data_IF_691805100767
#
_entry.id   IF_691805100767
#
_cell.length_a   1.000
_cell.length_b   1.000
_cell.length_c   1.000
_cell.angle_alpha   90.00
_cell.angle_beta   90.00
_cell.angle_gamma   90.00
#
_symmetry.space_group_name_H-M   'P 1'
#
loop_
_entity.id
_entity.type
_entity.pdbx_description
1 polymer ?
#
# COMPACT_ATOMS: atom_id res chain seq x y z
N UNK A 1 22.20 -1.77 -7.49
CA UNK A 1 21.98 -2.94 -7.94
C UNK A 1 20.82 -3.06 -8.81
N UNK A 2 21.10 -3.98 -9.82
CA UNK A 2 20.24 -4.07 -11.21
C UNK A 2 19.35 -4.10 -10.96
N UNK A 3 18.10 -3.22 -11.83
CA UNK A 3 16.46 -3.32 -11.54
C UNK A 3 16.22 -4.46 -11.94
N UNK A 4 14.54 -5.52 -11.33
CA UNK A 4 13.96 -6.18 -11.73
C UNK A 4 13.42 -5.78 -12.76
N UNK A 5 13.13 -6.95 -14.17
CA UNK A 5 12.07 -6.90 -15.05
C UNK A 5 11.43 -8.06 -15.20
N UNK A 6 9.94 -7.99 -14.70
CA UNK A 6 9.10 -9.23 -14.72
C UNK A 6 8.54 -9.24 -15.93
N UNK A 7 7.88 -9.30 -17.28
CA UNK A 7 6.92 -9.36 -17.80
C UNK A 7 5.99 -10.54 -17.82
N UNK A 8 6.38 -11.55 -17.47
CA UNK A 8 6.14 -13.03 -17.34
C UNK A 8 4.70 -13.00 -16.16
N UNK A 9 4.28 -11.69 -15.09
CA UNK A 9 3.21 -11.54 -14.18
C UNK A 9 1.94 -11.80 -15.00
N UNK A 10 1.40 -11.65 -16.27
CA UNK A 10 0.43 -12.36 -16.33
C UNK A 10 0.35 -13.61 -16.92
N UNK A 11 1.30 -14.48 -17.03
CA UNK A 11 1.84 -15.44 -16.70
C UNK A 11 1.57 -16.33 -15.53
N UNK A 12 1.11 -15.55 -14.26
CA UNK A 12 0.99 -16.19 -13.19
C UNK A 12 2.56 -16.85 -12.39
N UNK A 13 4.07 -15.86 -13.08
CA UNK A 13 5.31 -16.11 -12.85
C UNK A 13 5.49 -15.14 -11.95
N UNK A 14 6.05 -15.55 -10.61
CA UNK A 14 6.20 -15.06 -9.51
C UNK A 14 7.89 -15.09 -9.27
N UNK A 15 8.28 -13.86 -7.72
CA UNK A 15 9.74 -13.81 -7.91
C UNK A 15 9.39 -14.19 -6.10
N UNK A 16 10.04 -15.24 -5.14
CA UNK A 16 9.92 -14.81 -3.80
C UNK A 16 11.23 -14.98 -3.46
N UNK A 17 11.92 -13.37 -3.34
CA UNK A 17 12.57 -12.86 -2.70
C UNK A 17 13.76 -13.19 -1.77
N UNK A 18 15.20 -13.39 -1.86
CA UNK A 18 16.15 -14.13 -0.80
C UNK A 18 15.81 -13.27 0.17
N UNK A 19 16.15 -14.00 1.40
CA UNK A 19 16.00 -13.85 2.62
C UNK A 19 17.86 -13.35 2.93
N UNK A 20 18.21 -12.12 3.16
CA UNK A 20 19.76 -11.72 3.21
C UNK A 20 19.68 -10.40 3.90
N UNK A 21 20.84 -10.62 4.49
CA UNK A 21 20.94 -9.04 5.39
C UNK A 21 21.88 -7.85 4.50
N UNK A 22 21.77 -6.94 4.52
CA UNK A 22 22.99 -6.07 4.50
C UNK A 22 24.39 -6.38 4.65
N UNK A 23 25.07 -5.93 3.19
CA UNK A 23 26.23 -6.55 3.05
C UNK A 23 26.21 -7.87 2.20
N UNK A 24 25.44 -8.37 2.47
CA UNK A 24 24.98 -10.17 1.86
C UNK A 24 24.96 -10.29 0.57
N UNK A 25 26.00 -11.22 -0.14
CA UNK A 25 26.05 -11.20 -1.43
C UNK A 25 25.04 -12.71 -1.78
N UNK A 26 23.91 -12.43 -2.51
CA UNK A 26 23.31 -13.28 -3.43
C UNK A 26 22.77 -13.26 -4.61
N UNK A 27 21.89 -14.32 -4.83
CA UNK A 27 21.80 -14.77 -6.76
C UNK A 27 20.44 -13.75 -6.76
N UNK A 28 20.09 -12.69 -7.72
CA UNK A 28 18.87 -11.86 -7.94
C UNK A 28 18.35 -12.02 -8.75
N UNK A 29 17.22 -12.66 -9.36
CA UNK A 29 16.62 -12.70 -10.30
C UNK A 29 15.89 -11.42 -11.23
N UNK A 30 17.09 -11.17 -12.16
CA UNK A 30 16.99 -9.88 -12.65
C UNK A 30 15.82 -9.73 -14.05
N UNK A 31 15.78 -10.47 -14.32
CA UNK A 31 14.80 -10.12 -16.03
C UNK A 31 14.16 -11.56 -15.61
N UNK A 32 12.76 -12.14 -16.24
CA UNK A 32 12.19 -13.01 -16.12
C UNK A 32 11.25 -12.74 -17.55
N UNK A 33 11.21 -13.11 -18.54
CA UNK A 33 10.81 -13.08 -19.72
C UNK A 33 9.86 -14.17 -19.84
N UNK A 34 8.30 -13.84 -20.56
CA UNK A 34 8.16 -15.08 -21.25
C UNK A 34 8.62 -14.70 -22.93
N UNK A 35 8.75 -15.86 -23.63
CA UNK A 35 9.20 -15.92 -25.06
C UNK A 35 8.04 -15.96 -25.89
N UNK A 36 8.24 -14.42 -26.95
CA UNK A 36 6.84 -14.23 -27.86
C UNK A 36 6.97 -15.36 -28.95
N UNK A 37 5.87 -15.51 -29.38
CA UNK A 37 6.10 -16.47 -30.37
C UNK A 37 6.72 -16.36 -31.55
N UNK A 38 7.81 -15.33 -31.84
CA UNK A 38 8.66 -15.44 -32.44
C UNK A 38 9.86 -16.20 -32.34
N UNK A 39 10.28 -15.53 -30.72
CA UNK A 39 11.65 -16.41 -30.24
C UNK A 39 11.38 -17.28 -29.89
N UNK A 40 10.18 -17.88 -29.42
CA UNK A 40 10.04 -19.69 -28.43
C UNK A 40 10.30 -20.18 -29.96
N UNK A 41 9.36 -20.24 -31.49
CA UNK A 41 9.49 -21.09 -32.38
C UNK A 41 8.51 -22.21 -31.88
N UNK A 42 8.09 -22.87 -31.15
CA UNK A 42 7.37 -24.18 -31.11
C UNK A 42 7.72 -24.26 -30.04
N UNK A 43 9.03 -24.16 -29.15
CA UNK A 43 9.53 -25.06 -27.85
C UNK A 43 8.92 -24.50 -26.86
N UNK A 44 9.21 -25.45 -25.88
CA UNK A 44 9.01 -25.26 -24.44
C UNK A 44 9.91 -25.90 -23.49
N UNK A 45 10.76 -24.58 -23.21
CA UNK A 45 11.48 -24.56 -22.38
C UNK A 45 11.92 -23.59 -21.02
N UNK A 46 12.45 -23.98 -20.14
CA UNK A 46 13.03 -22.78 -19.57
C UNK A 46 14.32 -22.23 -19.59
N UNK A 47 14.52 -21.41 -20.09
CA UNK A 47 15.90 -20.75 -19.86
C UNK A 47 16.81 -20.15 -19.01
N UNK A 48 17.97 -20.58 -18.35
CA UNK A 48 18.72 -19.90 -17.39
C UNK A 48 20.13 -19.39 -17.70
N UNK A 49 19.75 -18.03 -17.54
CA UNK A 49 21.67 -17.76 -17.12
C UNK A 49 21.72 -16.99 -16.10
N UNK A 50 23.00 -17.15 -15.88
CA UNK A 50 23.13 -16.95 -14.55
C UNK A 50 24.46 -15.86 -14.81
N UNK A 51 24.41 -14.70 -14.07
CA UNK A 51 25.47 -13.85 -14.42
C UNK A 51 26.42 -13.34 -13.17
N UNK A 52 28.02 -13.07 -12.98
CA UNK A 52 28.38 -12.56 -11.72
C UNK A 52 28.28 -11.20 -11.74
N UNK A 53 28.94 -10.70 -10.68
CA UNK A 53 28.65 -9.31 -9.53
C UNK A 53 29.09 -8.55 -11.33
N UNK A 54 29.86 -8.71 -12.03
CA UNK A 54 29.99 -7.53 -13.10
C UNK A 54 29.10 -7.67 -14.33
N UNK A 55 27.92 -8.82 -14.14
CA UNK A 55 27.26 -8.80 -15.65
C UNK A 55 27.76 -9.65 -16.62
N UNK A 56 28.99 -10.53 -16.36
CA UNK A 56 29.17 -11.59 -17.27
C UNK A 56 29.02 -12.89 -16.71
N UNK A 57 28.63 -14.05 -17.64
CA UNK A 57 28.34 -15.23 -17.67
C UNK A 57 29.24 -16.10 -16.73
N UNK A 58 28.54 -16.18 -15.88
CA UNK A 58 29.21 -17.29 -14.46
C UNK A 58 29.24 -18.85 -14.88
N UNK A 59 29.82 -19.44 -15.69
CA UNK A 59 30.10 -20.14 -16.33
C UNK A 59 30.35 -21.49 -15.03
N UNK A 60 29.81 -22.56 -15.14
CA UNK A 60 29.89 -23.85 -14.32
C UNK A 60 28.56 -23.63 -12.64
N UNK A 61 28.11 -22.45 -12.91
CA UNK A 61 27.21 -21.59 -11.98
C UNK A 61 26.12 -23.00 -11.98
N UNK A 62 25.21 -23.14 -10.97
CA UNK A 62 23.96 -24.30 -11.11
C UNK A 62 22.82 -23.23 -10.40
N UNK A 63 21.43 -24.07 -11.27
CA UNK A 63 20.41 -23.68 -10.77
C UNK A 63 19.34 -25.11 -10.59
N UNK A 64 19.06 -24.87 -9.85
CA UNK A 64 18.32 -26.43 -9.12
C UNK A 64 16.49 -25.55 -9.75
N UNK A 65 15.97 -26.38 -10.77
CA UNK A 65 14.61 -26.58 -10.90
C UNK A 65 13.94 -27.53 -10.51
N UNK A 66 12.68 -26.48 -9.59
CA UNK A 66 11.69 -28.07 -9.00
C UNK A 66 10.66 -27.92 -9.07
N UNK A 67 9.83 -29.28 -8.94
CA UNK A 67 8.57 -29.26 -9.52
C UNK A 67 7.85 -30.35 -8.48
N UNK A 68 6.70 -30.28 -8.61
CA UNK A 68 5.87 -31.49 -7.62
C UNK A 68 6.36 -32.85 -7.86
N UNK A 69 6.98 -33.33 -7.18
CA UNK A 69 7.40 -34.66 -7.35
C UNK A 69 8.98 -34.77 -7.90
N UNK A 70 9.87 -33.55 -7.86
CA UNK A 70 10.94 -33.75 -8.47
C UNK A 70 12.04 -32.11 -8.27
N UNK A 71 13.30 -33.03 -8.53
CA UNK A 71 13.89 -31.70 -8.76
C UNK A 71 15.14 -31.75 -10.16
N UNK A 72 15.77 -30.81 -10.59
CA UNK A 72 16.85 -31.22 -11.34
C UNK A 72 17.81 -30.00 -10.96
N UNK A 73 19.32 -30.18 -11.39
CA UNK A 73 19.96 -29.35 -11.37
C UNK A 73 20.89 -29.02 -12.92
N UNK A 74 20.67 -27.97 -13.06
CA UNK A 74 21.32 -27.67 -14.44
C UNK A 74 22.22 -26.60 -14.42
N UNK A 75 23.28 -26.77 -14.90
CA UNK A 75 24.79 -26.15 -15.02
C UNK A 75 24.65 -25.23 -16.20
N UNK A 76 25.26 -24.03 -16.02
CA UNK A 76 25.65 -22.68 -17.09
C UNK A 76 26.80 -23.29 -17.92
N UNK A 77 26.51 -23.83 -18.86
CA UNK A 77 28.00 -24.32 -19.78
C UNK A 77 27.90 -24.17 -21.01
N UNK A 78 26.64 -23.21 -21.72
CA UNK A 78 26.79 -23.16 -22.83
C UNK A 78 27.26 -21.99 -23.63
N UNK A 79 27.62 -22.32 -25.02
CA UNK A 79 28.74 -20.56 -25.45
C UNK A 79 27.35 -19.46 -25.47
N UNK A 80 28.04 -18.24 -25.24
CA UNK A 80 27.52 -16.90 -24.78
C UNK A 80 26.24 -16.58 -26.45
N UNK A 81 26.41 -17.40 -27.28
CA UNK A 81 25.85 -17.45 -28.37
C UNK A 81 24.56 -17.91 -28.45
N UNK A 82 24.34 -18.57 -27.05
CA UNK A 82 22.69 -18.84 -26.73
C UNK A 82 22.79 -18.78 -25.33
N UNK A 83 21.48 -18.96 -24.49
CA UNK A 83 21.57 -18.63 -23.00
C UNK A 83 21.86 -19.90 -22.23
N UNK A 84 22.40 -19.36 -21.34
CA UNK A 84 23.24 -20.12 -20.05
C UNK A 84 23.13 -21.36 -20.08
N UNK A 85 21.32 -21.90 -19.88
CA UNK A 85 21.63 -23.38 -20.15
C UNK A 85 20.01 -23.41 -20.26
N UNK A 86 19.56 -24.51 -20.28
CA UNK A 86 18.11 -24.53 -20.52
C UNK A 86 17.83 -26.07 -19.82
N UNK A 87 16.34 -26.36 -19.68
CA UNK A 87 15.51 -27.17 -19.07
C UNK A 87 13.58 -27.42 -19.49
N UNK A 88 13.62 -28.85 -19.98
CA UNK A 88 12.68 -28.83 -20.50
C UNK A 88 11.20 -29.04 -19.72
N UNK A 89 10.20 -27.97 -20.15
CA UNK A 89 8.77 -27.99 -19.41
C UNK A 89 7.96 -29.20 -20.21
N UNK A 90 7.34 -29.41 -19.49
CA UNK A 90 6.16 -30.85 -19.55
C UNK A 90 5.27 -30.50 -19.10
N UNK A 91 4.43 -30.66 -20.11
CA UNK A 91 2.49 -30.56 -19.83
C UNK A 91 1.97 -30.82 -18.48
N UNK A 92 1.80 -30.29 -17.81
CA UNK A 92 1.44 -30.25 -16.34
C UNK A 92 2.56 -29.67 -15.05
N UNK A 93 3.79 -29.68 -15.55
CA UNK A 93 4.88 -28.70 -14.65
C UNK A 93 4.08 -27.44 -13.87
N UNK A 94 4.83 -27.47 -13.01
CA UNK A 94 4.57 -26.05 -12.35
C UNK A 94 5.89 -25.73 -11.76
N UNK A 95 6.37 -25.24 -12.43
CA UNK A 95 8.14 -25.20 -12.04
C UNK A 95 8.65 -24.15 -11.17
N UNK A 96 9.58 -24.34 -10.51
CA UNK A 96 10.26 -23.39 -9.94
C UNK A 96 11.62 -23.50 -10.22
N UNK A 97 12.84 -22.14 -10.13
CA UNK A 97 14.22 -22.27 -10.01
C UNK A 97 14.79 -21.22 -9.32
N UNK A 98 15.81 -21.72 -8.68
CA UNK A 98 16.62 -21.03 -7.95
C UNK A 98 18.08 -21.38 -7.82
N UNK A 99 18.98 -20.26 -7.84
CA UNK A 99 20.84 -20.26 -8.16
C UNK A 99 21.07 -21.29 -7.10
N UNK A 100 21.98 -21.86 -7.15
CA UNK A 100 22.66 -22.77 -5.87
C UNK A 100 23.71 -22.20 -5.44
N UNK A 101 24.77 -22.39 -4.29
CA UNK A 101 26.07 -21.97 -3.73
C UNK A 101 25.73 -20.53 -2.78
N UNK A 102 24.30 -19.36 -3.35
CA UNK A 102 24.38 -18.74 -2.41
C UNK A 102 22.76 -18.48 -1.77
N UNK A 103 22.25 -17.96 -0.92
CA UNK A 103 20.82 -17.63 -1.06
C UNK A 103 20.87 -16.74 -2.40
N UNK A 104 19.54 -17.02 -3.23
CA UNK A 104 18.99 -16.86 -4.28
C UNK A 104 17.58 -16.50 -4.01
N UNK A 105 17.11 -15.23 -4.89
CA UNK A 105 16.02 -15.60 -4.95
C UNK A 105 15.00 -16.99 -5.84
N UNK A 106 13.50 -16.90 -5.64
CA UNK A 106 13.45 -18.11 -6.24
C UNK A 106 12.03 -17.69 -7.20
N UNK A 107 12.21 -17.99 -8.48
CA UNK A 107 11.01 -17.90 -9.55
C UNK A 107 10.26 -18.95 -9.62
N UNK A 108 8.60 -18.73 -9.63
CA UNK A 108 7.61 -19.81 -8.96
C UNK A 108 6.94 -19.33 -10.22
N UNK A 109 5.96 -20.56 -10.39
CA UNK A 109 4.52 -20.43 -11.18
C UNK A 109 5.32 -20.67 -12.76
N UNK A 110 6.08 -21.11 -13.08
CA UNK A 110 6.70 -21.35 -14.64
C UNK A 110 6.09 -22.72 -14.97
N UNK A 111 4.66 -22.31 -15.89
CA UNK A 111 4.62 -23.61 -16.48
C UNK A 111 4.01 -23.18 -18.04
N UNK A 112 4.13 -24.49 -18.69
CA UNK A 112 3.55 -24.35 -20.23
C UNK A 112 2.58 -24.45 -20.61
N UNK A 113 1.12 -25.03 -19.45
CA UNK A 113 -0.05 -24.58 -20.23
C UNK A 113 -0.84 -23.26 -19.98
N UNK A 114 -0.90 -22.64 -21.38
CA UNK A 114 -0.99 -21.61 -21.27
C UNK A 114 -1.69 -21.07 -22.91
N UNK A 115 -2.94 -20.49 -22.81
CA UNK A 115 -3.82 -20.41 -24.48
C UNK A 115 -2.72 -20.26 -25.70
N UNK A 116 -3.24 -20.30 -26.43
CA UNK A 116 -2.95 -19.95 -27.80
C UNK A 116 -2.42 -18.57 -28.19
N UNK A 117 -0.60 -18.36 -28.81
CA UNK A 117 -1.22 -17.07 -29.08
C UNK A 117 -0.25 -16.76 -30.76
N UNK A 118 -0.02 -18.05 -31.07
CA UNK A 118 0.21 -18.43 -32.41
C UNK A 118 1.20 -19.30 -32.32
N UNK A 119 1.65 -19.93 -33.84
CA UNK A 119 2.19 -20.62 -34.63
C UNK A 119 3.64 -20.77 -33.64
N UNK A 120 4.24 -19.98 -32.95
CA UNK A 120 4.76 -20.18 -32.38
C UNK A 120 5.29 -20.45 -30.71
N UNK A 121 4.03 -19.96 -30.64
CA UNK A 121 3.33 -20.42 -28.58
C UNK A 121 1.58 -21.24 -28.88
N UNK A 122 1.82 -22.76 -29.12
CA UNK A 122 0.42 -22.78 -28.58
C UNK A 122 0.78 -23.52 -27.84
N UNK A 123 -0.19 -23.90 -26.99
CA UNK A 123 -0.85 -24.83 -25.48
C UNK A 123 -0.07 -25.56 -25.59
N UNK A 124 0.81 -25.87 -24.17
CA UNK A 124 2.16 -26.61 -23.61
C UNK A 124 3.37 -26.26 -24.50
N UNK A 125 3.21 -25.31 -25.60
CA UNK A 125 4.88 -24.81 -26.26
C UNK A 125 4.92 -23.29 -25.67
N UNK A 126 5.01 -23.06 -24.99
CA UNK A 126 5.39 -21.94 -24.05
C UNK A 126 6.73 -21.98 -23.53
N UNK A 127 7.58 -20.98 -23.37
CA UNK A 127 8.81 -20.78 -22.89
C UNK A 127 9.19 -20.01 -22.67
N UNK A 128 10.17 -19.75 -21.33
CA UNK A 128 10.50 -18.76 -20.23
C UNK A 128 12.24 -18.29 -20.65
N UNK A 129 12.83 -17.68 -19.82
CA UNK A 129 14.12 -16.90 -19.52
C UNK A 129 13.70 -16.03 -18.42
N UNK A 130 14.65 -16.70 -17.69
CA UNK A 130 14.70 -16.00 -16.44
C UNK A 130 16.83 -15.96 -16.10
N UNK A 131 16.95 -14.95 -16.06
CA UNK A 131 18.69 -14.52 -15.92
C UNK A 131 18.33 -14.24 -14.26
N UNK A 132 19.45 -14.78 -13.75
CA UNK A 132 19.64 -14.27 -12.29
C UNK A 132 21.68 -13.48 -12.39
N UNK A 133 21.63 -12.40 -11.41
CA UNK A 133 22.97 -11.95 -11.69
C UNK A 133 23.59 -11.99 -10.26
N UNK A 134 24.61 -12.33 -10.01
CA UNK A 134 25.26 -12.38 -8.25
C UNK A 134 25.31 -10.47 -7.64
N UNK A 135 24.33 -10.20 -6.83
CA UNK A 135 24.50 -8.34 -6.36
C UNK A 135 24.92 -8.66 -4.97
N UNK A 136 25.24 -7.84 -3.99
CA UNK A 136 25.53 -7.93 -2.94
C UNK A 136 24.54 -6.74 -2.20
N UNK A 137 23.61 -7.55 -1.49
CA UNK A 137 22.50 -6.43 -0.47
C UNK A 137 22.86 -5.26 -0.27
N UNK A 138 22.86 -4.25 -1.13
CA UNK A 138 23.32 -3.03 -0.57
C UNK A 138 22.87 -2.36 0.98
N UNK A 139 24.23 -2.14 1.49
CA UNK A 139 24.13 -1.78 3.40
C UNK A 139 23.45 -0.14 2.84
N UNK A 140 22.60 0.32 2.90
CA UNK A 140 22.34 1.77 2.96
C UNK A 140 22.34 3.12 3.67
N UNK A 141 23.44 3.74 3.75
CA UNK A 141 23.37 4.68 4.47
C UNK A 141 22.59 6.16 4.40
N UNK A 142 21.94 6.02 3.68
CA UNK A 142 20.96 7.43 3.49
C UNK A 142 19.88 7.46 4.83
N UNK A 143 19.76 8.77 5.22
CA UNK A 143 18.93 8.78 6.31
C UNK A 143 18.35 10.04 5.46
N UNK A 144 16.64 9.64 5.53
CA UNK A 144 15.68 10.75 5.43
C UNK A 144 15.39 10.74 6.99
N UNK A 145 14.94 12.14 7.67
CA UNK A 145 14.68 12.92 9.04
C UNK A 145 14.45 14.20 9.11
N UNK A 146 13.41 14.58 9.84
CA UNK A 146 12.69 15.47 9.58
C UNK A 146 11.22 16.32 11.01
N UNK A 147 10.33 17.03 10.67
CA UNK A 147 9.70 17.32 11.45
C UNK A 147 8.71 17.14 10.62
N UNK A 148 7.06 16.53 11.16
CA UNK A 148 5.67 17.03 10.97
C UNK A 148 5.14 17.59 11.94
N UNK A 149 4.71 18.55 11.48
CA UNK A 149 3.83 19.96 12.33
C UNK A 149 2.73 19.05 12.00
N UNK A 150 2.21 19.17 13.83
CA UNK A 150 0.37 18.29 13.91
C UNK A 150 0.68 16.83 13.70
N UNK A 151 2.11 16.03 13.53
CA UNK A 151 2.46 14.53 13.13
C UNK A 151 1.69 13.74 14.27
N UNK A 152 2.38 14.74 15.53
CA UNK A 152 2.62 13.75 16.57
C UNK A 152 1.70 12.55 17.03
N UNK A 153 2.47 11.13 17.50
CA UNK A 153 1.68 10.30 18.00
C UNK A 153 1.11 9.04 16.39
N UNK A 154 1.13 9.99 15.10
CA UNK A 154 0.53 9.52 13.85
C UNK A 154 1.80 9.00 13.79
N UNK A 155 1.36 7.66 12.94
CA UNK A 155 2.38 6.80 11.98
C UNK A 155 3.29 7.55 10.61
N UNK A 156 4.19 7.34 10.48
CA UNK A 156 4.51 7.93 8.90
C UNK A 156 5.35 6.86 8.15
N UNK A 157 4.67 6.62 7.26
CA UNK A 157 5.30 5.15 6.70
C UNK A 157 6.14 5.61 5.13
N UNK A 158 7.04 4.63 4.93
CA UNK A 158 7.97 5.55 3.93
C UNK A 158 7.92 3.50 2.80
N UNK A 159 7.50 3.79 1.54
CA UNK A 159 7.59 3.47 0.70
C UNK A 159 8.72 3.33 -0.23
N UNK A 160 8.81 2.05 -0.57
CA UNK A 160 9.91 2.27 -2.07
C UNK A 160 8.94 1.12 -2.96
N UNK A 161 8.83 1.64 -4.35
CA UNK A 161 7.92 1.14 -5.38
C UNK A 161 6.52 0.58 -4.96
N UNK A 162 5.87 1.73 -4.55
CA UNK A 162 4.61 1.28 -3.63
C UNK A 162 4.43 0.20 -2.46
N UNK A 163 5.43 -0.39 -2.17
CA UNK A 163 5.75 -1.16 -0.59
C UNK A 163 5.95 -0.52 0.43
N UNK A 164 5.42 -0.64 1.59
CA UNK A 164 5.70 -0.18 3.02
C UNK A 164 7.44 -1.09 3.23
N UNK A 165 8.40 -0.26 3.24
CA UNK A 165 9.80 -0.97 3.37
C UNK A 165 9.89 -0.36 4.59
N UNK A 166 9.74 0.61 5.75
CA UNK A 166 9.38 1.07 7.17
C UNK A 166 8.45 1.82 7.40
N UNK A 167 8.22 1.63 9.07
CA UNK A 167 7.14 2.93 9.61
C UNK A 167 7.70 3.52 11.10
N UNK A 168 7.21 4.41 11.35
CA UNK A 168 7.69 5.05 12.41
C UNK A 168 6.22 5.42 12.99
N UNK A 169 6.28 5.88 14.10
CA UNK A 169 5.43 7.07 15.04
C UNK A 169 6.32 8.28 15.03
N UNK A 170 6.05 9.43 14.44
CA UNK A 170 5.99 10.23 14.75
C UNK A 170 6.22 10.88 16.24
N UNK A 171 7.34 11.25 17.12
CA UNK A 171 7.58 11.81 18.05
C UNK A 171 6.98 12.75 18.85
N UNK A 172 6.52 12.60 20.20
CA UNK A 172 5.92 13.82 20.65
C UNK A 172 6.42 15.62 20.14
N UNK A 173 7.42 15.61 19.86
CA UNK A 173 8.65 16.24 19.32
C UNK A 173 8.16 16.74 17.99
N UNK A 174 8.09 15.54 17.33
CA UNK A 174 6.75 16.05 16.12
C UNK A 174 7.97 15.27 15.22
N UNK A 175 9.10 14.42 15.60
CA UNK A 175 10.10 13.98 14.46
C UNK A 175 10.22 12.96 13.94
N UNK A 176 10.74 12.38 12.95
CA UNK A 176 10.68 11.17 12.54
C UNK A 176 11.90 11.09 12.09
N UNK A 177 12.73 10.02 12.06
CA UNK A 177 13.89 9.62 11.22
C UNK A 177 13.88 8.45 10.80
N UNK A 178 14.15 7.90 9.41
CA UNK A 178 14.71 6.87 9.02
C UNK A 178 15.87 6.53 8.65
N UNK A 179 16.63 5.34 8.93
CA UNK A 179 18.31 5.39 8.88
C UNK A 179 18.59 4.05 7.62
N UNK A 180 19.78 3.66 7.73
CA UNK A 180 19.92 3.28 6.56
C UNK A 180 19.24 2.74 5.37
N UNK A 181 19.10 3.87 4.93
CA UNK A 181 18.03 3.35 3.50
C UNK A 181 19.11 3.42 2.21
N UNK A 182 18.90 2.15 1.31
CA UNK A 182 19.99 1.98 0.18
C UNK A 182 19.52 3.26 -0.98
N UNK A 183 20.59 3.51 -1.90
CA UNK A 183 20.43 4.01 -2.99
C UNK A 183 18.83 3.45 -3.92
N UNK A 184 17.82 4.83 -4.12
CA UNK A 184 16.71 4.26 -5.18
C UNK A 184 15.43 5.36 -4.23
N UNK A 185 14.39 5.46 -4.87
CA UNK A 185 13.55 6.19 -4.98
C UNK A 185 12.35 5.86 -3.83
N UNK A 186 12.04 7.04 -2.68
CA UNK A 186 11.22 6.46 -1.56
C UNK A 186 9.68 7.37 -1.57
N UNK A 187 8.83 7.42 -1.44
CA UNK A 187 7.77 7.69 -0.66
C UNK A 187 7.41 7.50 0.57
N UNK A 188 7.34 9.37 1.19
CA UNK A 188 6.74 9.03 2.41
C UNK A 188 5.13 9.55 2.65
N UNK A 189 4.43 8.96 3.44
CA UNK A 189 3.25 8.97 3.38
C UNK A 189 2.66 9.24 5.14
N UNK A 190 1.51 9.85 5.72
CA UNK A 190 0.94 9.71 6.63
C UNK A 190 -0.70 9.22 7.06
N UNK A 191 -0.68 7.75 6.92
CA UNK A 191 -1.80 7.12 6.87
C UNK A 191 -3.32 8.19 7.68
N UNK A 192 -4.38 8.10 6.89
CA UNK A 192 -5.53 8.89 7.35
C UNK A 192 -5.39 10.39 7.13
N UNK A 193 -4.12 10.90 6.32
CA UNK A 193 -4.31 12.44 5.76
C UNK A 193 -3.94 12.46 4.48
N UNK A 194 -3.97 14.01 3.85
CA UNK A 194 -3.67 13.73 2.02
C UNK A 194 -2.08 13.77 1.90
N UNK A 195 -1.26 13.96 3.24
CA UNK A 195 0.23 13.82 3.43
C UNK A 195 0.77 12.89 2.73
N UNK A 196 1.40 13.25 1.40
CA UNK A 196 2.55 12.11 0.48
C UNK A 196 3.36 12.96 -0.21
N UNK A 197 4.47 12.76 0.03
CA UNK A 197 6.09 13.55 -0.55
C UNK A 197 6.22 12.07 -1.51
N UNK A 198 6.33 12.28 -2.54
CA UNK A 198 6.99 11.36 -3.27
C UNK A 198 8.12 11.82 -4.27
N UNK A 199 9.06 10.69 -5.23
CA UNK A 199 10.31 11.18 -5.63
C UNK A 199 11.40 11.47 -4.81
N UNK A 200 11.37 10.88 -3.23
CA UNK A 200 12.31 11.16 -2.66
C UNK A 200 14.01 10.63 -3.18
N UNK A 201 14.85 10.84 -4.06
CA UNK A 201 15.89 10.02 -4.40
C UNK A 201 16.87 9.92 -3.36
N UNK A 202 17.45 8.66 -3.18
CA UNK A 202 18.56 8.90 -2.59
C UNK A 202 19.63 7.78 -2.81
N UNK A 203 21.33 8.47 -2.83
CA UNK A 203 21.98 7.99 -3.27
C UNK A 203 22.82 7.02 -2.56
N UNK A 204 21.96 6.68 -1.47
CA UNK A 204 22.33 5.56 -0.30
C UNK A 204 23.42 5.75 0.20
N UNK A 205 23.81 7.19 0.16
CA UNK A 205 25.28 7.59 1.38
C UNK A 205 24.51 9.28 2.20
N UNK A 206 23.51 10.19 1.46
CA UNK A 206 23.13 11.26 1.77
C UNK A 206 22.02 11.16 3.28
N UNK A 207 22.16 12.34 3.82
CA UNK A 207 20.79 12.87 4.66
C UNK A 207 19.94 13.89 4.06
N UNK A 208 18.81 13.83 3.78
CA UNK A 208 17.62 14.23 3.39
C UNK A 208 17.10 14.37 4.78
N UNK A 209 17.14 16.37 5.10
CA UNK A 209 16.07 16.69 6.41
C UNK A 209 14.89 17.38 5.29
N UNK A 210 13.59 16.88 5.75
CA UNK A 210 12.47 16.91 5.62
C UNK A 210 11.56 17.72 6.71
N UNK A 211 10.85 18.98 6.04
CA UNK A 211 9.67 19.90 7.02
C UNK A 211 8.44 19.70 6.94
N UNK A 212 7.37 18.65 7.27
CA UNK A 212 6.02 18.57 6.73
C UNK A 212 4.92 18.74 7.45
N UNK A 213 3.95 20.13 6.86
CA UNK A 213 2.80 20.33 7.72
C UNK A 213 1.95 19.31 7.00
N UNK A 214 0.97 18.74 8.56
CA UNK A 214 -0.02 17.93 8.33
C UNK A 214 -1.36 19.39 8.17
N UNK A 215 -1.91 19.70 7.42
CA UNK A 215 -2.82 20.57 7.05
C UNK A 215 -4.12 19.67 7.89
N UNK A 216 -4.93 20.09 8.93
CA UNK A 216 -5.77 19.86 9.79
C UNK A 216 -6.94 20.77 8.43
N UNK A 217 -7.51 19.53 7.68
CA UNK A 217 -8.81 20.17 7.01
C UNK A 217 -9.93 21.49 8.28
N UNK A 218 -9.63 22.43 8.15
CA UNK A 218 -10.48 23.09 8.28
C UNK A 218 -11.95 23.08 7.76
N UNK A 219 -12.99 22.27 8.49
CA UNK A 219 -13.99 21.99 7.93
C UNK A 219 -14.84 23.41 7.91
N UNK A 220 -15.30 23.60 6.75
CA UNK A 220 -16.07 25.60 6.52
C UNK A 220 -17.28 25.50 7.79
N UNK A 221 -17.54 24.11 7.93
CA UNK A 221 -18.66 24.98 9.35
C UNK A 221 -18.26 24.22 10.68
N UNK A 222 -18.27 25.39 11.15
CA UNK A 222 -17.71 25.27 12.90
C UNK A 222 -18.63 24.04 13.36
N UNK A 223 -20.04 24.47 13.51
CA UNK A 223 -21.13 23.26 13.80
C UNK A 223 -21.99 23.01 13.37
N UNK A 224 -22.42 21.94 12.84
CA UNK A 224 -23.68 21.40 12.08
C UNK A 224 -25.01 20.97 13.20
N UNK A 225 -25.89 21.53 13.19
CA UNK A 225 -27.34 20.23 14.21
C UNK A 225 -28.25 19.55 13.13
N UNK A 226 -27.55 17.99 12.91
CA UNK A 226 -28.39 16.87 12.08
C UNK A 226 -29.54 16.81 12.75
N UNK A 227 -30.67 16.59 12.28
CA UNK A 227 -32.00 16.53 12.28
C UNK A 227 -31.71 14.77 11.26
N UNK A 228 -33.02 14.16 11.59
CA UNK A 228 -33.71 12.94 10.88
C UNK A 228 -34.53 13.05 10.04
N UNK A 229 -34.87 12.49 9.23
CA UNK A 229 -35.45 12.74 7.90
C UNK A 229 -36.64 13.67 7.97
N UNK A 230 -37.19 15.30 6.99
CA UNK A 230 -38.13 16.36 7.48
C UNK A 230 -39.70 15.78 7.93
N UNK A 231 -39.79 14.46 6.74
CA UNK A 231 -41.24 14.16 6.58
C UNK A 231 -41.40 13.30 7.83
N UNK A 232 -40.64 13.16 8.62
CA UNK A 232 -41.26 12.99 10.25
C UNK A 232 -42.25 13.68 11.33
N UNK A 233 -43.24 13.72 11.61
CA UNK A 233 -43.50 14.59 12.08
C UNK A 233 -42.27 14.92 13.65
N UNK A 234 -42.04 13.84 14.11
CA UNK A 234 -41.40 14.14 15.55
C UNK A 234 -40.29 15.22 15.76
N UNK A 235 -39.75 15.37 13.67
CA UNK A 235 -38.41 16.24 13.74
C UNK A 235 -39.09 17.82 13.58
N UNK A 236 -40.56 17.62 13.07
CA UNK A 236 -41.16 19.29 13.32
C UNK A 236 -40.97 19.27 14.55
N UNK A 237 -40.96 18.87 15.84
CA UNK A 237 -40.93 19.17 17.11
C UNK A 237 -40.31 19.25 17.68
N UNK A 238 -38.85 18.61 17.38
CA UNK A 238 -37.38 18.29 17.55
C UNK A 238 -36.86 19.98 17.29
N UNK A 239 -37.19 20.78 15.72
CA UNK A 239 -36.77 22.01 15.46
C UNK A 239 -37.26 22.99 16.02
N UNK A 240 -38.57 22.58 16.51
CA UNK A 240 -39.47 23.88 17.59
C UNK A 240 -38.79 23.74 19.43
N UNK A 241 -38.63 22.90 19.62
CA UNK A 241 -37.53 22.57 20.79
C UNK A 241 -36.30 22.82 20.93
N UNK A 242 -35.56 23.14 19.84
CA UNK A 242 -33.88 23.49 19.33
C UNK A 242 -34.14 24.96 19.25
N UNK A 243 -34.96 25.38 18.44
CA UNK A 243 -35.13 26.85 18.36
C UNK A 243 -34.12 28.04 19.67
N UNK A 244 -34.43 27.87 20.89
CA UNK A 244 -33.53 28.47 21.33
C UNK A 244 -32.42 28.17 21.77
N UNK A 245 -31.91 27.09 21.40
CA UNK A 245 -30.28 26.37 21.21
C UNK A 245 -29.79 27.24 20.33
N UNK A 246 -30.59 27.01 19.30
CA UNK A 246 -30.10 27.63 17.84
C UNK A 246 -30.06 29.07 17.30
N UNK A 247 -31.04 29.69 18.43
CA UNK A 247 -30.66 31.35 18.30
C UNK A 247 -29.63 31.49 19.36
N UNK A 248 -29.30 30.77 19.92
CA UNK A 248 -28.21 30.84 21.18
C UNK A 248 -26.98 31.02 20.54
N UNK A 249 -26.46 29.78 20.05
CA UNK A 249 -24.94 29.38 19.57
C UNK A 249 -25.37 29.55 18.14
N UNK A 250 -26.22 29.50 17.41
CA UNK A 250 -25.77 29.52 16.06
C UNK A 250 -25.52 28.61 14.95
N UNK A 251 -26.01 27.21 14.99
CA UNK A 251 -25.22 26.58 14.40
C UNK A 251 -25.83 26.75 13.26
N UNK A 252 -25.17 25.92 12.10
CA UNK A 252 -25.67 25.60 10.68
C UNK A 252 -26.82 24.06 10.87
N UNK A 253 -28.15 24.06 10.70
CA UNK A 253 -29.22 23.40 10.49
C UNK A 253 -29.44 22.98 9.39
N UNK A 254 -29.77 21.54 9.22
CA UNK A 254 -29.95 20.64 8.25
C UNK A 254 -30.55 19.15 8.16
N UNK A 255 -30.67 18.64 7.45
CA UNK A 255 -30.92 17.14 7.03
C UNK A 255 -29.67 16.36 6.26
N UNK A 256 -28.55 16.33 6.00
CA UNK A 256 -27.89 16.68 4.92
C UNK A 256 -26.69 16.04 5.95
N UNK A 257 -26.37 14.77 5.50
CA UNK A 257 -25.00 13.65 5.76
C UNK A 257 -23.88 14.53 4.75
N UNK A 258 -23.84 15.28 3.85
CA UNK A 258 -23.23 15.44 2.82
C UNK A 258 -22.65 16.68 3.70
N UNK A 259 -23.28 17.79 3.75
CA UNK A 259 -23.84 19.05 4.61
C UNK A 259 -22.61 19.12 6.04
N UNK A 260 -23.26 17.95 6.57
CA UNK A 260 -22.63 18.35 7.76
C UNK A 260 -21.23 17.19 7.49
N UNK A 261 -21.16 16.45 7.16
CA UNK A 261 -19.49 15.89 6.83
C UNK A 261 -18.21 17.21 6.68
N UNK A 262 -18.91 18.50 6.49
CA UNK A 262 -18.22 18.89 6.20
C UNK A 262 -18.21 20.23 7.57
N UNK A 263 -18.59 19.95 8.71
CA UNK A 263 -18.57 20.65 9.76
C UNK A 263 -17.33 19.97 10.46
N UNK A 264 -16.66 20.28 11.47
CA UNK A 264 -15.78 20.26 12.72
C UNK A 264 -16.93 19.74 13.65
N UNK A 265 -17.76 20.06 14.49
CA UNK A 265 -18.54 19.57 15.05
C UNK A 265 -20.16 18.86 14.59
N UNK A 266 -20.61 18.00 14.37
CA UNK A 266 -21.75 17.56 14.42
C UNK A 266 -22.76 17.17 15.83
N UNK A 267 -23.65 17.80 15.75
CA UNK A 267 -24.72 17.27 17.20
C UNK A 267 -26.01 16.67 16.32
N UNK A 268 -26.13 15.25 16.23
CA UNK A 268 -27.11 14.67 15.87
C UNK A 268 -28.31 14.65 17.29
N UNK A 269 -29.95 15.01 16.53
CA UNK A 269 -30.86 15.10 16.70
C UNK A 269 -32.00 13.61 16.56
N UNK A 270 -32.06 13.17 17.22
CA UNK A 270 -32.73 11.98 17.72
C UNK A 270 -32.45 10.75 17.33
N UNK A 271 -32.83 9.44 17.59
CA UNK A 271 -32.58 8.10 17.85
C UNK A 271 -31.77 7.62 16.29
N UNK A 272 -31.81 6.44 16.66
CA UNK A 272 -30.91 5.30 15.43
C UNK A 272 -31.50 4.95 14.12
N UNK A 273 -32.87 5.04 14.51
CA UNK A 273 -34.71 4.95 13.73
C UNK A 273 -34.06 6.13 12.60
N UNK A 274 -33.93 7.50 12.85
CA UNK A 274 -34.06 8.65 12.38
C UNK A 274 -32.50 8.79 11.77
N UNK A 275 -31.02 8.32 12.32
CA UNK A 275 -30.06 8.84 11.27
C UNK A 275 -29.44 7.95 12.58
N UNK A 276 -28.91 6.13 11.72
CA UNK A 276 -28.41 5.49 12.02
C UNK A 276 -26.72 5.38 12.51
N UNK A 277 -26.40 4.43 13.12
CA UNK A 277 -24.85 4.18 13.64
C UNK A 277 -24.14 4.53 12.39
N UNK A 278 -23.96 4.09 11.73
CA UNK A 278 -23.41 3.55 9.94
C UNK A 278 -23.53 5.41 9.51
N UNK A 279 -24.02 5.78 9.48
CA UNK A 279 -24.12 7.55 8.82
C UNK A 279 -23.46 8.35 10.18
N UNK A 280 -23.21 8.43 11.32
CA UNK A 280 -22.83 8.26 12.37
C UNK A 280 -20.79 8.06 12.32
N UNK A 281 -20.70 6.90 11.94
CA UNK A 281 -19.41 6.26 12.03
C UNK A 281 -19.26 6.89 10.81
N UNK A 282 -19.68 7.48 9.48
CA UNK A 282 -18.92 8.29 8.60
C UNK A 282 -18.98 8.87 8.39
N UNK A 283 -19.65 10.21 9.54
CA UNK A 283 -18.93 11.22 9.49
C UNK A 283 -17.65 11.76 10.54
N UNK A 284 -17.89 10.44 11.40
CA UNK A 284 -16.14 10.29 12.14
C UNK A 284 -15.05 9.75 10.95
N UNK A 285 -15.38 9.57 10.48
CA UNK A 285 -14.83 8.47 9.38
C UNK A 285 -14.56 9.82 8.71
N UNK A 286 -14.92 10.77 8.24
CA UNK A 286 -14.62 12.03 7.39
C UNK A 286 -13.81 13.02 8.29
N UNK A 287 -13.84 13.16 9.89
CA UNK A 287 -12.91 13.65 10.75
C UNK A 287 -13.97 14.74 11.16
N UNK A 288 -15.31 14.51 11.15
CA UNK A 288 -16.27 15.59 12.12
C UNK A 288 -16.07 14.83 13.78
N UNK A 289 -16.13 15.63 15.00
CA UNK A 289 -16.81 15.66 16.11
C UNK A 289 -18.09 15.58 16.18
N UNK A 290 -18.50 13.97 16.88
CA UNK A 290 -19.94 13.71 16.24
C UNK A 290 -20.72 13.45 17.71
N UNK A 291 -21.39 14.01 18.07
CA UNK A 291 -22.28 13.54 19.27
C UNK A 291 -23.66 13.49 19.35
N UNK A 292 -24.44 13.07 19.96
CA UNK A 292 -25.73 12.55 19.39
C UNK A 292 -26.69 12.80 20.58
N UNK A 293 -28.11 13.37 20.67
CA UNK A 293 -28.80 13.95 22.08
C UNK A 293 -29.92 12.46 21.60
N UNK A 294 -30.38 11.72 22.24
CA UNK A 294 -31.31 10.68 22.33
C UNK A 294 -32.50 10.95 23.42
N UNK A 295 -33.58 10.65 23.01
CA UNK A 295 -34.85 11.03 23.85
C UNK A 295 -36.06 11.29 23.63
N UNK A 296 -37.13 11.59 24.27
CA UNK A 296 -38.41 12.02 24.32
C UNK A 296 -38.40 13.71 24.19
N UNK A 297 -39.22 14.27 23.82
CA UNK A 297 -39.78 15.48 23.57
C UNK A 297 -39.16 16.69 24.63
N UNK A 298 -39.17 16.09 26.06
CA UNK A 298 -39.20 16.69 27.08
C UNK A 298 -37.71 16.36 27.58
N UNK A 299 -36.85 15.21 27.30
CA UNK A 299 -35.72 15.23 27.44
C UNK A 299 -34.24 15.89 26.79
N UNK A 300 -34.87 15.48 25.44
CA UNK A 300 -34.65 16.98 24.55
C UNK A 300 -34.67 18.31 24.50
N UNK A 301 -35.83 18.59 25.27
CA UNK A 301 -35.71 20.29 25.62
C UNK A 301 -34.95 20.64 26.98
N UNK A 302 -34.79 19.39 27.80
CA UNK A 302 -34.18 19.76 29.25
C UNK A 302 -32.47 19.78 28.95
N UNK A 303 -31.77 18.78 27.99
CA UNK A 303 -30.71 18.91 27.65
C UNK A 303 -29.99 20.05 26.86
N UNK A 304 -30.83 20.94 25.47
CA UNK A 304 -30.57 21.79 25.02
C UNK A 304 -31.19 22.89 26.10
N UNK A 305 -31.91 23.30 26.83
CA UNK A 305 -32.00 24.31 27.86
C UNK A 305 -30.69 24.42 28.94
N UNK A 306 -30.02 22.99 28.87
CA UNK A 306 -29.24 23.16 30.32
C UNK A 306 -27.83 23.37 29.27
N UNK A 307 -27.74 22.92 28.17
CA UNK A 307 -26.43 23.63 27.26
C UNK A 307 -26.46 24.67 26.92
N UNK A 308 -27.46 25.78 26.78
CA UNK A 308 -27.78 27.15 26.87
C UNK A 308 -27.58 28.10 28.02
N UNK A 309 -27.69 26.89 29.33
CA UNK A 309 -27.93 28.21 30.46
C UNK A 309 -26.18 27.63 31.18
N UNK A 310 -25.41 26.50 30.61
CA UNK A 310 -24.04 26.25 30.98
C UNK A 310 -23.10 27.00 29.55
N UNK A 311 -23.73 27.70 28.90
CA UNK A 311 -23.07 28.65 27.83
C UNK A 311 -22.20 27.74 26.57
N UNK A 312 -22.31 26.18 26.71
CA UNK A 312 -21.41 25.45 25.97
C UNK A 312 -22.67 24.21 24.58
N UNK A 313 -22.23 24.64 23.65
CA UNK A 313 -23.48 24.36 22.35
C UNK A 313 -23.34 22.97 22.44
N UNK A 314 -21.77 22.15 23.13
CA UNK A 314 -21.82 20.78 22.77
C UNK A 314 -22.15 20.09 24.09
N UNK A 315 -22.85 18.45 24.14
CA UNK A 315 -23.40 17.46 25.47
C UNK A 315 -22.07 17.25 25.31
N UNK A 316 -21.37 16.90 26.41
CA UNK A 316 -20.43 15.82 26.85
C UNK A 316 -20.82 14.70 26.07
N UNK A 317 -19.44 14.23 25.60
CA UNK A 317 -19.08 13.26 25.20
C UNK A 317 -19.68 11.61 26.10
#
# INVERSE_FOLDING_TARGET
>A
MPERENDALNYGVGVEPAKVEAGQSYWMAIKIHHLTPQENQGRSLLYIDILDEGGKRAYGAQARVSWPGGSQVVTVDKPLSEPGTNFPLWPGQLCSVEVLGLPSDRVTGIHNDHPDEGPGNTRFHHSFLVVFQKVVKEEGRSVIKGEVVGGAGKTILLLRQGEVVSAKIIGEDERFAFEKLPAGVYTLTVPGTDLRVEDIELDGLETITLRLVLEEKSKPIYHYLLFGPPERPEVQVDILLASEYIMHFGPVVGFSLEEASNAANVTIIGDYDRVSLQEEELLKGKGCTVRRITGDAYQLKAILSDLVDKGTPFPQA
#
